data_IF_533991073388
#
_entry.id   IF_533991073388
#
_cell.length_a   1.000
_cell.length_b   1.000
_cell.length_c   1.000
_cell.angle_alpha   90.00
_cell.angle_beta   90.00
_cell.angle_gamma   90.00
#
_symmetry.space_group_name_H-M   'P 1'
#
loop_
_entity.id
_entity.type
_entity.pdbx_description
1 polymer ?
#
# COMPACT_ATOMS: atom_id res chain seq x y z
N UNK A 1 -4.58 5.20 10.87
CA UNK A 1 -5.82 5.84 10.68
C UNK A 1 -6.86 4.87 10.74
N UNK A 2 -8.10 5.33 11.77
CA UNK A 2 -9.64 5.40 11.91
C UNK A 2 -10.30 5.30 11.08
N UNK A 3 -11.00 4.34 10.35
CA UNK A 3 -12.08 4.52 9.75
C UNK A 3 -11.85 4.93 8.24
N UNK A 4 -10.53 5.10 8.01
CA UNK A 4 -10.16 5.33 7.01
C UNK A 4 -9.45 6.62 7.02
N UNK A 5 -9.29 7.40 7.92
CA UNK A 5 -8.82 8.84 8.45
C UNK A 5 -8.00 9.02 9.13
N UNK A 6 -6.98 9.96 9.08
CA UNK A 6 -5.79 10.03 9.78
C UNK A 6 -6.24 10.98 11.11
N UNK A 7 -6.41 10.36 12.46
CA UNK A 7 -6.45 10.52 13.71
C UNK A 7 -5.69 11.44 14.54
N UNK A 8 -4.66 11.61 13.96
CA UNK A 8 -3.33 12.55 14.86
C UNK A 8 -3.59 13.73 15.11
N UNK A 9 -3.21 14.67 15.96
CA UNK A 9 -3.14 15.90 15.92
C UNK A 9 -1.71 16.56 14.81
N UNK A 10 -1.14 15.64 14.74
CA UNK A 10 -0.09 16.14 13.77
C UNK A 10 0.02 15.27 12.56
N UNK A 11 -1.61 15.45 11.60
CA UNK A 11 -1.22 14.35 10.17
C UNK A 11 -0.28 14.07 9.77
N UNK A 12 0.71 14.47 9.28
CA UNK A 12 1.82 15.06 8.37
C UNK A 12 2.95 15.59 9.25
N UNK A 13 4.40 14.78 8.77
CA UNK A 13 5.50 14.75 9.67
C UNK A 13 6.67 15.00 8.51
N UNK A 14 7.39 16.05 8.80
CA UNK A 14 8.53 16.34 7.78
C UNK A 14 9.91 15.81 8.80
N UNK A 15 11.05 14.77 8.28
CA UNK A 15 12.17 14.46 8.78
C UNK A 15 13.14 15.82 8.68
N UNK A 16 14.23 15.98 9.11
CA UNK A 16 15.75 17.00 8.88
C UNK A 16 15.96 16.38 7.80
N UNK A 17 15.88 15.61 7.52
CA UNK A 17 16.66 14.63 5.97
C UNK A 17 15.48 14.52 5.04
N UNK A 18 14.59 15.66 4.77
CA UNK A 18 13.17 15.86 3.98
C UNK A 18 12.16 14.27 3.88
N UNK A 19 12.42 13.39 4.77
CA UNK A 19 11.54 12.22 4.70
C UNK A 19 9.86 13.21 5.09
N UNK A 20 8.54 12.90 4.44
CA UNK A 20 7.49 13.02 4.93
C UNK A 20 6.64 11.86 4.73
N UNK A 21 5.84 11.82 5.88
CA UNK A 21 5.02 10.48 6.37
C UNK A 21 3.84 11.06 6.88
N UNK A 22 2.68 10.66 6.45
CA UNK A 22 1.39 10.74 7.33
C UNK A 22 0.43 10.60 6.49
N UNK A 23 -0.37 11.55 6.84
CA UNK A 23 -2.01 11.75 6.13
C UNK A 23 -1.81 11.97 4.60
N UNK A 24 -2.17 11.42 3.53
CA UNK A 24 -2.32 11.71 2.12
C UNK A 24 -2.97 12.96 2.33
N UNK A 25 -4.12 13.24 2.43
CA UNK A 25 -4.81 14.47 2.38
C UNK A 25 -4.66 15.89 3.18
N UNK A 26 -3.74 15.87 4.35
CA UNK A 26 -2.74 17.03 4.58
C UNK A 26 -1.37 16.72 3.36
N UNK A 27 -0.85 15.86 3.17
CA UNK A 27 0.43 15.82 2.37
C UNK A 27 0.02 16.59 0.83
N UNK A 28 -1.02 16.36 0.80
CA UNK A 28 -1.76 16.95 -0.80
C UNK A 28 -1.89 18.53 -0.88
N UNK A 29 -2.57 18.68 0.85
CA UNK A 29 -2.10 20.38 0.87
C UNK A 29 -0.93 21.04 1.30
N UNK A 30 -0.60 20.17 1.41
CA UNK A 30 1.00 20.89 2.24
C UNK A 30 2.06 20.80 0.99
N UNK A 31 1.82 19.56 0.23
CA UNK A 31 2.95 19.33 -0.68
C UNK A 31 2.28 18.90 -2.28
N UNK A 32 1.13 20.05 -2.74
CA UNK A 32 0.42 19.35 -4.16
C UNK A 32 1.32 19.13 -5.03
N UNK A 33 2.26 20.20 -5.59
CA UNK A 33 3.06 19.67 -6.75
C UNK A 33 3.85 17.86 -6.37
N UNK A 34 3.82 17.60 -5.15
CA UNK A 34 4.80 16.56 -5.40
C UNK A 34 4.10 15.45 -5.29
N UNK A 35 2.37 15.25 -4.76
CA UNK A 35 1.49 14.93 -4.90
C UNK A 35 0.31 13.99 -6.06
N UNK A 36 0.50 15.33 -7.04
CA UNK A 36 -0.43 15.54 -8.09
C UNK A 36 0.68 14.29 -9.11
N UNK A 37 2.06 14.76 -9.05
CA UNK A 37 3.31 14.09 -9.96
C UNK A 37 2.71 12.58 -9.69
N UNK A 38 2.47 12.40 -8.71
CA UNK A 38 2.49 10.36 -8.59
C UNK A 38 1.20 9.83 -8.33
N UNK A 39 0.23 10.90 -8.10
CA UNK A 39 -1.37 10.45 -7.26
C UNK A 39 -1.94 9.45 -8.95
N UNK A 40 -3.27 8.62 -8.61
CA UNK A 40 -3.65 7.75 -9.75
C UNK A 40 -2.77 8.04 -11.19
N UNK A 41 -1.45 7.72 -11.26
CA UNK A 41 -0.75 7.44 -12.23
C UNK A 41 -0.38 6.00 -12.34
N UNK A 42 -0.50 5.44 -11.77
CA UNK A 42 -0.44 3.83 -11.77
C UNK A 42 -1.93 3.00 -11.61
N UNK A 43 -2.63 3.10 -11.35
CA UNK A 43 -4.32 2.58 -10.57
C UNK A 43 -4.76 3.35 -11.66
N UNK A 44 -5.30 4.34 -12.11
CA UNK A 44 -5.69 4.73 -13.33
C UNK A 44 -5.67 3.77 -14.76
N UNK A 45 -4.13 3.45 -14.83
CA UNK A 45 -3.97 2.72 -16.31
C UNK A 45 -4.38 1.39 -16.54
N UNK A 46 -5.07 0.63 -14.89
CA UNK A 46 -5.68 -0.52 -15.02
C UNK A 46 -6.76 -0.81 -15.59
N UNK A 47 -7.66 0.61 -14.93
CA UNK A 47 -9.11 -0.10 -15.53
C UNK A 47 -10.19 -0.95 -14.60
N UNK A 48 -9.26 -1.15 -13.88
CA UNK A 48 -9.84 -2.15 -12.68
C UNK A 48 -11.00 -1.62 -11.44
N UNK A 49 -12.39 -2.78 -11.40
CA UNK A 49 -12.86 -2.12 -10.66
C UNK A 49 -13.03 -1.56 -9.16
N UNK A 50 -11.86 -2.53 -8.50
CA UNK A 50 -11.51 -1.71 -7.04
C UNK A 50 -11.07 -0.46 -7.19
N UNK A 51 -9.78 -0.08 -8.24
CA UNK A 51 -9.28 0.98 -8.36
C UNK A 51 -10.45 2.04 -8.54
N UNK A 52 -11.52 2.09 -9.50
CA UNK A 52 -12.06 3.26 -9.79
C UNK A 52 -13.54 3.16 -8.54
N UNK A 53 -13.87 1.92 -7.63
CA UNK A 53 -14.33 2.24 -6.72
C UNK A 53 -14.14 3.20 -5.51
N UNK A 54 -12.63 3.15 -4.96
CA UNK A 54 -11.54 3.43 -4.21
C UNK A 54 -11.33 5.46 -4.82
N UNK A 55 -11.24 5.13 -6.07
CA UNK A 55 -10.80 6.66 -7.10
C UNK A 55 -12.26 7.41 -6.28
N UNK A 56 -13.17 7.21 -6.41
CA UNK A 56 -14.87 8.03 -6.20
C UNK A 56 -14.68 8.29 -5.22
N UNK A 57 -14.24 7.37 -4.03
CA UNK A 57 -15.05 7.41 -2.57
C UNK A 57 -13.46 7.79 -1.34
N UNK A 58 -12.22 7.64 -1.87
CA UNK A 58 -11.11 7.81 -1.09
C UNK A 58 -11.03 9.95 -0.53
N UNK A 59 -11.10 9.47 0.81
CA UNK A 59 -10.53 10.95 0.98
C UNK A 59 -9.59 10.91 1.57
N UNK A 60 -8.39 9.98 2.12
CA UNK A 60 -7.83 9.78 3.09
C UNK A 60 -6.87 8.68 2.96
N UNK A 61 -5.83 8.67 3.48
CA UNK A 61 -5.03 7.45 3.38
C UNK A 61 -3.46 7.54 3.51
N UNK A 62 -2.26 6.49 3.84
CA UNK A 62 -1.17 6.61 3.71
C UNK A 62 -0.02 7.39 3.18
N UNK A 63 0.37 8.46 3.62
CA UNK A 63 1.52 8.98 2.34
C UNK A 63 2.80 8.84 2.91
N UNK A 64 3.83 8.48 2.15
CA UNK A 64 5.45 8.07 2.63
C UNK A 64 5.94 8.33 1.19
N UNK A 65 6.93 9.23 1.52
CA UNK A 65 8.04 9.95 0.37
C UNK A 65 9.46 10.25 1.06
N UNK A 66 10.17 9.26 0.77
CA UNK A 66 11.39 8.97 0.88
C UNK A 66 12.40 9.85 0.01
N UNK A 67 13.46 11.21 0.35
CA UNK A 67 13.92 11.45 -0.98
C UNK A 67 15.47 10.66 -1.28
N UNK A 68 15.66 11.21 -2.28
CA UNK A 68 17.47 10.89 -2.99
C UNK A 68 18.25 10.31 -2.37
N UNK A 69 18.81 9.47 -1.71
CA UNK A 69 19.87 8.64 -1.07
C UNK A 69 19.69 8.62 0.19
N UNK A 70 18.57 8.89 1.02
CA UNK A 70 17.76 8.87 2.23
C UNK A 70 17.25 7.25 2.50
N UNK A 71 18.11 6.99 3.23
CA UNK A 71 18.30 5.63 4.49
C UNK A 71 17.28 6.20 5.28
N UNK A 72 16.11 5.88 5.38
CA UNK A 72 14.70 5.45 6.78
C UNK A 72 15.32 4.25 7.30
N UNK A 73 15.75 4.71 8.53
CA UNK A 73 16.18 3.31 9.53
C UNK A 73 15.77 2.49 10.37
N UNK A 74 14.68 3.72 10.80
CA UNK A 74 13.01 2.89 11.63
C UNK A 74 11.86 2.64 10.44
N UNK A 75 11.44 1.79 10.39
CA UNK A 75 9.99 1.43 9.22
C UNK A 75 9.45 2.45 9.70
N UNK A 76 8.26 2.58 8.88
CA UNK A 76 6.89 3.31 8.64
C UNK A 76 5.96 2.32 9.21
N UNK A 77 5.05 2.47 10.10
CA UNK A 77 4.66 2.01 10.62
C UNK A 77 2.58 2.52 10.27
N UNK A 78 2.06 1.61 9.62
CA UNK A 78 0.71 2.72 9.24
C UNK A 78 -0.40 1.39 9.43
N UNK A 79 -0.96 1.99 10.56
CA UNK A 79 -2.11 1.21 11.25
C UNK A 79 -3.73 1.58 10.70
N UNK A 80 -4.80 0.62 9.63
CA UNK A 80 -5.87 1.10 9.49
C UNK A 80 -6.27 0.10 10.41
N UNK A 81 -7.17 0.92 11.50
CA UNK A 81 -8.06 0.64 12.45
C UNK A 81 -9.80 0.70 12.06
N UNK A 82 -10.56 -0.14 12.45
CA UNK A 82 -11.93 -0.17 11.77
C UNK A 82 -12.73 -0.25 12.75
N UNK A 83 -13.32 0.98 13.61
CA UNK A 83 -14.29 0.92 14.70
C UNK A 83 -15.69 1.28 14.41
N UNK A 84 -16.58 0.52 14.81
CA UNK A 84 -18.15 1.24 15.02
C UNK A 84 -18.60 0.66 16.15
N UNK A 85 -19.90 1.35 16.47
CA UNK A 85 -21.00 0.80 17.75
C UNK A 85 -22.15 0.52 16.95
N UNK A 86 -22.43 -0.54 16.44
CA UNK A 86 -23.95 -1.06 15.95
C UNK A 86 -23.85 -0.85 14.63
N UNK A 87 -23.24 -0.23 13.39
CA UNK A 87 -23.48 0.12 12.47
C UNK A 87 -22.17 -0.43 11.39
N UNK A 88 -22.50 -1.09 10.35
CA UNK A 88 -21.28 -1.66 9.17
C UNK A 88 -21.23 -0.10 8.74
N UNK A 89 -19.64 -0.36 8.29
CA UNK A 89 -18.82 0.64 7.56
C UNK A 89 -17.91 0.41 6.45
N UNK A 90 -18.08 1.18 5.74
CA UNK A 90 -17.00 0.95 4.19
C UNK A 90 -15.98 2.03 4.74
N UNK A 91 -14.98 1.38 4.06
CA UNK A 91 -13.78 1.94 4.44
C UNK A 91 -13.30 2.36 2.74
N UNK A 92 -12.60 3.63 2.48
CA UNK A 92 -11.94 3.92 1.39
C UNK A 92 -10.33 4.25 1.34
N UNK A 93 -9.12 3.65 1.45
CA UNK A 93 -7.90 4.57 2.12
C UNK A 93 -7.35 4.48 0.78
N UNK A 94 -6.53 5.66 0.26
CA UNK A 94 -5.82 5.52 -1.13
C UNK A 94 -4.34 5.78 0.12
N UNK A 95 -3.58 4.96 -0.79
CA UNK A 95 -1.97 5.14 -0.56
C UNK A 95 -0.90 5.53 -1.55
N UNK A 96 0.19 6.47 -0.89
CA UNK A 96 1.11 6.99 -2.05
C UNK A 96 2.33 6.90 -1.57
N UNK A 97 3.21 6.14 -1.65
CA UNK A 97 4.62 5.61 -1.44
C UNK A 97 5.59 6.12 -2.57
N UNK A 98 6.68 6.90 -2.20
CA UNK A 98 7.16 7.33 -3.30
C UNK A 98 8.52 6.91 -2.60
N UNK A 99 10.03 6.53 -3.70
CA UNK A 99 11.06 6.05 -2.95
C UNK A 99 11.76 6.41 -4.27
N UNK A 100 12.51 7.78 -3.87
CA UNK A 100 12.84 8.49 -4.76
C UNK A 100 15.11 8.02 -4.84
N UNK A 101 15.21 8.56 -6.20
CA UNK A 101 16.75 7.43 -6.42
C UNK A 101 17.50 7.14 -5.44
N UNK A 102 18.06 5.91 -5.18
CA UNK A 102 18.82 5.43 -4.29
C UNK A 102 18.60 5.62 -2.93
N UNK A 103 17.04 5.68 -2.59
CA UNK A 103 16.38 5.41 -1.24
C UNK A 103 16.60 4.07 -0.73
N UNK A 104 16.36 3.97 0.50
CA UNK A 104 15.95 2.79 1.37
C UNK A 104 15.07 3.14 2.34
N UNK A 105 14.03 2.44 2.40
CA UNK A 105 13.00 2.37 3.85
C UNK A 105 12.03 0.94 3.56
N UNK A 106 11.34 0.71 4.95
CA UNK A 106 10.38 0.07 5.18
C UNK A 106 9.10 0.08 5.86
N UNK A 107 8.34 -0.52 5.28
CA UNK A 107 6.54 0.05 5.39
C UNK A 107 6.07 -1.21 6.38
N UNK A 108 5.48 -0.67 7.33
CA UNK A 108 4.59 -2.06 7.95
C UNK A 108 3.42 -1.92 7.76
N UNK A 109 2.30 -2.61 7.17
CA UNK A 109 0.76 -2.04 6.84
C UNK A 109 0.50 -3.11 8.01
N UNK A 110 -0.51 -2.39 8.69
CA UNK A 110 -2.23 -3.41 9.83
C UNK A 110 -3.09 -3.01 9.44
N UNK A 111 -3.87 -4.22 8.71
CA UNK A 111 -5.32 -3.72 8.64
C UNK A 111 -6.08 -4.37 9.34
N UNK A 112 -6.72 -3.97 10.64
CA UNK A 112 -7.58 -4.48 11.37
C UNK A 112 -8.79 -3.93 11.54
N UNK A 113 -9.63 -5.13 12.34
CA UNK A 113 -11.24 -4.78 13.15
C UNK A 113 -10.49 -4.37 14.79
N UNK A 114 -11.26 -3.43 14.78
CA UNK A 114 -11.14 -3.13 16.19
C UNK A 114 -12.39 -2.71 17.18
N UNK A 115 -13.33 -3.62 16.71
CA UNK A 115 -15.10 -4.07 17.15
C UNK A 115 -15.29 -5.06 16.41
N UNK A 116 -16.39 -5.46 16.85
CA UNK A 116 -17.63 -7.03 16.27
C UNK A 116 -17.98 -6.38 14.68
N UNK A 117 -18.04 -5.31 14.51
CA UNK A 117 -18.88 -4.69 13.55
C UNK A 117 -18.45 -5.45 11.85
N UNK A 118 -19.64 -5.17 11.20
CA UNK A 118 -19.14 -5.53 9.82
C UNK A 118 -18.60 -3.99 8.80
N UNK A 119 -17.46 -4.55 8.62
CA UNK A 119 -16.19 -3.70 7.58
C UNK A 119 -16.36 -3.84 6.14
N UNK A 120 -16.17 -3.79 5.11
CA UNK A 120 -16.05 -3.59 3.74
C UNK A 120 -14.97 -2.14 3.72
N UNK A 121 -13.98 -2.53 3.36
CA UNK A 121 -12.76 -1.73 3.03
C UNK A 121 -12.05 -2.38 1.44
N UNK A 122 -11.94 -0.65 1.04
CA UNK A 122 -11.42 -1.09 -0.39
C UNK A 122 -10.20 -0.10 -0.37
N UNK A 123 -8.59 -0.57 -0.56
CA UNK A 123 -7.48 0.10 -0.32
C UNK A 123 -7.25 0.04 -1.62
N UNK A 124 -6.59 1.38 -2.45
CA UNK A 124 -5.68 1.01 -3.05
C UNK A 124 -4.14 1.45 -3.09
N UNK A 125 -3.30 0.90 -3.49
CA UNK A 125 -1.90 1.75 -3.22
C UNK A 125 -0.94 1.84 -4.02
N UNK A 126 -0.68 2.88 -4.42
CA UNK A 126 0.39 3.02 -5.86
C UNK A 126 1.89 3.12 -5.09
N UNK A 127 3.13 2.71 -5.78
CA UNK A 127 4.41 3.05 -5.06
C UNK A 127 5.35 3.08 -6.34
N UNK A 128 5.91 4.23 -5.88
CA UNK A 128 7.11 4.61 -6.77
C UNK A 128 8.39 3.98 -6.40
N UNK A 129 8.88 3.46 -7.13
CA UNK A 129 10.60 3.33 -6.82
C UNK A 129 11.49 3.34 -7.46
N UNK A 130 12.32 4.74 -7.83
CA UNK A 130 13.25 4.98 -8.84
C UNK A 130 14.42 4.56 -8.78
N UNK A 131 15.23 5.40 -9.62
CA UNK A 131 16.80 4.30 -9.54
C UNK A 131 17.52 3.80 -8.52
N UNK A 132 17.75 2.48 -8.18
CA UNK A 132 18.60 1.93 -7.16
C UNK A 132 17.85 1.91 -6.10
N UNK A 133 16.46 2.47 -5.62
CA UNK A 133 15.98 2.53 -4.81
C UNK A 133 15.29 1.39 -3.86
N UNK A 134 15.39 1.27 -2.70
CA UNK A 134 14.69 -0.10 -1.94
C UNK A 134 13.49 -0.16 -0.81
N UNK A 135 12.42 -0.99 -1.24
CA UNK A 135 11.42 -0.96 -0.32
C UNK A 135 11.00 -2.06 -0.22
N UNK A 136 10.72 -2.39 1.90
CA UNK A 136 10.49 -3.08 1.83
C UNK A 136 9.17 -3.06 2.75
N UNK A 137 7.78 -3.69 2.02
CA UNK A 137 6.62 -3.48 2.68
C UNK A 137 6.09 -4.64 2.60
N UNK A 138 5.69 -4.94 4.31
CA UNK A 138 4.94 -5.99 4.80
C UNK A 138 3.36 -4.98 5.13
N UNK A 139 2.48 -5.83 4.98
CA UNK A 139 1.04 -5.89 4.97
C UNK A 139 0.42 -6.62 5.50
N UNK A 140 -0.20 -6.75 6.84
CA UNK A 140 -1.31 -8.01 7.46
C UNK A 140 -2.26 -7.52 7.31
N UNK A 141 -3.39 -8.80 7.04
CA UNK A 141 -4.90 -8.88 7.08
C UNK A 141 -5.17 -9.70 9.03
N UNK A 142 -5.66 -8.90 9.56
CA UNK A 142 -6.67 -9.02 10.86
C UNK A 142 -7.73 -9.07 10.78
N UNK A 143 -8.54 -9.06 10.33
CA UNK A 143 -10.23 -8.75 10.33
C UNK A 143 -10.52 -9.34 11.14
N UNK A 144 -12.34 -9.37 11.79
CA UNK A 144 -12.84 -9.91 12.48
C UNK A 144 -13.47 -10.74 11.32
N UNK A 145 -14.11 -11.97 12.05
CA UNK A 145 -14.85 -13.19 10.38
C UNK A 145 -16.14 -12.60 9.60
N UNK A 146 -16.64 -11.22 10.22
CA UNK A 146 -17.37 -10.73 9.19
C UNK A 146 -17.00 -9.63 8.08
N UNK A 147 -15.85 -9.02 8.13
CA UNK A 147 -15.49 -8.01 7.69
C UNK A 147 -14.38 -8.83 6.12
N UNK A 148 -14.74 -7.67 5.07
CA UNK A 148 -14.29 -7.82 4.39
C UNK A 148 -12.96 -6.61 3.84
N UNK A 149 -12.06 -7.20 3.24
CA UNK A 149 -10.77 -6.11 2.34
C UNK A 149 -10.71 -6.52 1.11
N UNK A 150 -11.25 -5.80 0.10
CA UNK A 150 -10.15 -5.73 -1.19
C UNK A 150 -9.19 -4.89 -1.54
N UNK A 151 -7.77 -5.26 -1.89
CA UNK A 151 -7.13 -4.21 -2.22
C UNK A 151 -6.30 -4.33 -3.76
N UNK A 152 -6.28 -2.99 -4.33
CA UNK A 152 -4.81 -2.84 -5.23
C UNK A 152 -3.93 -2.34 -4.85
N UNK A 153 -2.47 -2.51 -5.28
CA UNK A 153 -1.22 -2.48 -5.08
C UNK A 153 -0.40 -2.34 -6.51
N UNK A 154 -0.25 -1.53 -7.05
CA UNK A 154 0.15 -0.64 -8.36
C UNK A 154 1.46 -0.39 -8.28
N UNK A 155 3.17 -1.42 -8.61
CA UNK A 155 4.14 -0.79 -8.34
C UNK A 155 5.04 -0.31 -9.56
N UNK A 156 5.29 1.12 -9.44
CA UNK A 156 5.83 1.05 -10.68
C UNK A 156 8.05 0.90 -10.19
N UNK A 157 8.83 -0.02 -10.90
CA UNK A 157 10.27 -0.08 -10.43
C UNK A 157 11.21 0.38 -11.25
N UNK A 158 11.98 1.52 -11.28
CA UNK A 158 13.32 2.22 -12.53
C UNK A 158 14.70 1.08 -12.35
N UNK A 159 15.71 1.41 -12.71
CA UNK A 159 16.68 0.80 -12.46
C UNK A 159 17.01 0.68 -11.46
N UNK A 160 17.82 -0.83 -11.58
CA UNK A 160 18.46 -1.02 -10.62
C UNK A 160 17.68 -1.30 -8.88
N UNK A 161 16.32 -0.84 -9.25
CA UNK A 161 15.45 -0.72 -7.73
C UNK A 161 15.26 -2.20 -7.24
N UNK A 162 14.86 -2.66 -6.07
CA UNK A 162 14.32 -3.24 -5.54
C UNK A 162 13.25 -3.63 -4.80
N UNK A 163 12.14 -3.83 -5.04
CA UNK A 163 10.97 -4.19 -4.27
C UNK A 163 10.53 -5.07 -3.79
N UNK A 164 10.54 -5.48 -1.87
CA UNK A 164 9.68 -6.75 -1.33
C UNK A 164 8.37 -6.38 -1.01
N UNK A 165 7.22 -7.23 -1.43
CA UNK A 165 6.36 -7.30 -1.19
C UNK A 165 5.75 -8.48 -0.01
N UNK A 166 5.42 -8.50 1.49
CA UNK A 166 4.72 -9.40 2.23
C UNK A 166 3.27 -9.35 2.34
N UNK A 167 2.61 -10.03 2.08
CA UNK A 167 1.20 -10.02 1.88
C UNK A 167 0.87 -11.11 2.98
N UNK A 168 0.52 -10.96 4.14
CA UNK A 168 0.11 -11.91 5.45
C UNK A 168 -1.78 -11.84 5.82
N UNK A 169 -2.27 -13.00 5.16
CA UNK A 169 -3.71 -12.61 5.33
C UNK A 169 -3.86 -13.73 6.42
N UNK A 170 -4.61 -13.69 7.79
CA UNK A 170 -4.24 -14.63 8.71
C UNK A 170 -6.24 -14.38 8.77
N UNK A 171 -6.63 -13.35 9.26
CA UNK A 171 -8.28 -13.26 9.70
C UNK A 171 -9.29 -12.00 8.78
N UNK A 172 -10.39 -12.59 8.64
CA UNK A 172 -11.31 -12.05 7.53
C UNK A 172 -12.19 -13.33 7.15
N UNK A 173 -13.47 -12.38 6.58
CA UNK A 173 -14.52 -12.96 5.74
C UNK A 173 -14.06 -13.18 4.08
N UNK A 174 -13.64 -12.20 4.21
CA UNK A 174 -12.85 -11.99 2.66
C UNK A 174 -11.18 -11.05 3.01
N UNK A 175 -10.37 -11.79 2.15
CA UNK A 175 -9.16 -10.72 2.02
C UNK A 175 -8.85 -11.12 0.61
N UNK A 176 -8.86 -10.12 -0.39
CA UNK A 176 -8.34 -10.26 -1.59
C UNK A 176 -7.34 -8.51 -2.11
N UNK A 177 -6.33 -9.48 -2.77
CA UNK A 177 -5.15 -8.25 -2.74
C UNK A 177 -4.91 -8.50 -4.06
N UNK A 178 -4.85 -7.68 -5.17
CA UNK A 178 -4.32 -7.91 -6.25
C UNK A 178 -3.15 -6.44 -6.42
N UNK A 179 -2.11 -7.44 -7.13
CA UNK A 179 -0.77 -6.61 -6.93
C UNK A 179 -0.33 -6.60 -8.17
N UNK A 180 -0.05 -5.61 -8.74
CA UNK A 180 0.52 -5.04 -10.62
C UNK A 180 2.08 -4.32 -10.03
N UNK A 181 2.87 -5.01 -11.12
CA UNK A 181 4.10 -4.65 -10.86
C UNK A 181 4.77 -4.67 -12.20
N UNK A 182 5.22 -3.43 -12.47
CA UNK A 182 5.63 -2.83 -13.83
C UNK A 182 7.51 -2.21 -13.63
N UNK A 183 8.07 -3.39 -14.17
CA UNK A 183 9.74 -3.63 -14.32
C UNK A 183 10.02 -2.70 -15.33
N UNK A 184 9.98 -1.49 -15.54
CA UNK A 184 10.03 -0.38 -16.16
C UNK A 184 11.81 0.29 -16.24
N UNK A 185 12.27 -0.36 -15.46
CA UNK A 185 13.85 0.12 -15.76
C UNK A 185 14.83 -1.28 -15.96
N UNK A 186 15.95 -0.98 -16.82
CA UNK A 186 16.91 -2.08 -16.67
C UNK A 186 17.40 -2.74 -15.31
N UNK A 187 17.21 -4.10 -15.16
CA UNK A 187 17.87 -4.54 -13.84
C UNK A 187 16.92 -4.23 -12.20
N UNK A 188 16.00 -4.28 -12.56
CA UNK A 188 14.66 -3.95 -11.75
C UNK A 188 14.55 -5.35 -10.96
N UNK A 189 14.21 -5.19 -9.89
CA UNK A 189 14.41 -6.54 -9.34
C UNK A 189 12.79 -6.62 -8.13
N UNK A 190 11.83 -7.32 -8.27
CA UNK A 190 10.88 -7.96 -7.51
C UNK A 190 10.97 -9.32 -6.69
N UNK A 191 9.74 -9.25 -5.27
CA UNK A 191 10.03 -9.94 -4.84
C UNK A 191 8.63 -9.88 -4.43
N UNK A 192 7.36 -10.58 -4.38
CA UNK A 192 6.57 -10.99 -3.84
C UNK A 192 5.93 -11.64 -3.52
N UNK A 193 5.60 -11.96 -2.21
CA UNK A 193 5.63 -13.02 -1.06
C UNK A 193 4.33 -12.91 -0.64
N UNK A 194 3.47 -14.03 -0.23
CA UNK A 194 2.37 -14.27 0.83
C UNK A 194 2.26 -15.60 1.23
N UNK A 195 1.42 -15.20 2.49
CA UNK A 195 1.24 -15.66 3.59
C UNK A 195 -0.25 -15.98 3.76
N UNK A 196 -1.02 -17.10 3.48
CA UNK A 196 -2.44 -17.38 4.00
C UNK A 196 -2.93 -18.48 4.75
N UNK A 197 -3.41 -18.14 6.00
CA UNK A 197 -3.62 -19.00 6.81
C UNK A 197 -4.92 -18.68 7.16
N UNK A 198 -6.33 -19.66 6.44
CA UNK A 198 -7.74 -20.01 6.46
C UNK A 198 -7.89 -20.41 7.56
N UNK A 199 -9.44 -19.97 8.11
CA UNK A 199 -10.04 -20.98 9.02
C UNK A 199 -11.56 -21.25 7.94
N UNK A 200 -12.45 -21.89 8.42
CA UNK A 200 -13.54 -22.18 8.24
C UNK A 200 -13.97 -20.83 7.91
N UNK A 201 -15.23 -21.08 6.81
CA UNK A 201 -16.00 -19.46 5.96
C UNK A 201 -15.08 -18.35 5.50
N UNK A 202 -13.93 -18.51 6.26
CA UNK A 202 -12.52 -17.64 5.21
C UNK A 202 -12.29 -18.14 3.53
N UNK A 203 -12.09 -16.81 3.10
CA UNK A 203 -11.54 -16.79 1.76
C UNK A 203 -10.17 -15.83 1.65
N UNK A 204 -8.93 -15.91 1.10
CA UNK A 204 -8.36 -15.50 0.80
C UNK A 204 -7.74 -15.12 -0.43
N UNK A 205 -7.52 -14.53 -0.86
CA UNK A 205 -7.01 -14.76 -2.68
C UNK A 205 -6.22 -13.54 -2.68
N UNK A 206 -4.93 -13.78 -3.06
CA UNK A 206 -3.56 -12.91 -3.48
C UNK A 206 -3.92 -13.06 -4.84
N UNK A 207 -3.52 -12.34 -5.66
CA UNK A 207 -3.33 -12.18 -7.38
C UNK A 207 -2.41 -11.21 -7.58
N UNK A 208 -1.80 -11.75 -8.80
CA UNK A 208 -0.17 -11.15 -8.77
C UNK A 208 0.37 -10.41 -10.41
N UNK A 209 0.18 -9.96 -10.98
CA UNK A 209 0.66 -9.56 -12.38
C UNK A 209 1.74 -8.71 -12.53
N UNK A 210 3.12 -9.80 -13.04
CA UNK A 210 4.21 -8.92 -13.09
C UNK A 210 4.65 -8.75 -14.37
N UNK A 211 5.06 -7.23 -14.88
CA UNK A 211 5.52 -6.78 -16.44
C UNK A 211 6.65 -6.21 -16.26
N UNK A 212 7.43 -7.43 -16.95
CA UNK A 212 9.05 -7.13 -17.41
C UNK A 212 9.12 -6.07 -18.72
N UNK A 213 9.38 -5.24 -18.74
CA UNK A 213 8.93 -4.37 -19.21
C UNK A 213 10.35 -3.76 -20.56
N UNK A 214 11.03 -4.06 -19.29
CA UNK A 214 12.45 -3.64 -19.24
C UNK A 214 13.60 -4.83 -19.77
N UNK A 215 15.04 -4.76 -20.03
CA UNK A 215 16.07 -5.97 -19.87
C UNK A 215 16.20 -6.38 -18.82
N UNK A 216 17.05 -7.67 -18.37
CA UNK A 216 17.58 -7.99 -17.17
C UNK A 216 16.56 -7.95 -16.17
N UNK A 217 15.61 -7.82 -15.77
CA UNK A 217 14.44 -7.25 -14.83
C UNK A 217 14.72 -9.07 -13.91
N UNK A 218 14.15 -9.08 -12.92
CA UNK A 218 13.97 -10.45 -12.27
C UNK A 218 12.86 -10.10 -11.14
N UNK A 219 12.39 -11.27 -10.95
CA UNK A 219 10.84 -11.61 -10.15
C UNK A 219 11.06 -13.02 -9.25
N UNK A 220 10.22 -12.21 -8.13
CA UNK A 220 10.42 -13.92 -7.37
C UNK A 220 9.22 -13.97 -6.89
N UNK A 221 8.54 -15.14 -6.30
CA UNK A 221 6.62 -15.02 -6.02
C UNK A 221 7.07 -16.47 -5.17
N UNK A 222 6.64 -16.26 -3.63
CA UNK A 222 6.65 -17.59 -3.20
C UNK A 222 5.26 -17.65 -2.22
N UNK A 223 4.36 -17.87 -2.37
CA UNK A 223 3.05 -18.21 -1.69
C UNK A 223 2.89 -19.10 -1.10
N UNK A 224 2.22 -19.39 0.66
CA UNK A 224 1.96 -20.86 0.98
C UNK A 224 0.80 -20.53 2.30
#
# INVERSE_FOLDING_TARGET
LLNGFCTSEQPLTRSENGVIFGSLAAAAKAYPELVERYYNQLAESQGDAVSALNTVFAQDGAFVYVPQGVWAERPFVISFSYYSEGESLAGFARNLFVFESGSRAQVVIENRSASDETYFDCQVREVFAAEDARADIVELFRLNGRSSIVSGSFTEQQASSRVHTLSVGLEGRLIRGDQHVALKGRGAENHTDGLMLSGAGQHIDFTTDIWHISRDCTSYEVFK
#
